data_IF_754232234818
#
_entry.id   IF_754232234818
#
_cell.length_a   1.000
_cell.length_b   1.000
_cell.length_c   1.000
_cell.angle_alpha   90.00
_cell.angle_beta   90.00
_cell.angle_gamma   90.00
#
_symmetry.space_group_name_H-M   'P 1'
#
loop_
_entity.id
_entity.type
_entity.pdbx_description
1 polymer ?
#
# COMPACT_ATOMS: atom_id res chain seq x y z
N UNK A 1 -0.67 -13.66 2.34
CA UNK A 1 0.35 -13.40 1.10
C UNK A 1 1.34 -14.26 2.14
N UNK A 2 1.43 -15.61 1.93
CA UNK A 2 3.37 -15.95 1.91
C UNK A 2 4.11 -15.54 1.20
N UNK A 3 5.83 -15.81 2.03
CA UNK A 3 6.88 -14.96 1.02
C UNK A 3 7.04 -16.12 -0.26
N UNK A 4 7.10 -14.94 -0.99
CA UNK A 4 7.46 -15.43 -2.55
C UNK A 4 6.33 -15.30 -3.41
N UNK A 5 4.49 -15.18 -2.98
CA UNK A 5 3.88 -14.89 -3.68
C UNK A 5 3.66 -13.74 -4.24
N UNK A 6 2.60 -13.77 -5.07
CA UNK A 6 3.04 -12.12 -6.06
C UNK A 6 1.32 -12.49 -6.29
N UNK A 7 0.85 -11.09 -6.02
CA UNK A 7 -0.99 -10.73 -6.01
C UNK A 7 -0.92 -9.36 -6.62
N UNK A 8 -2.03 -8.91 -7.42
CA UNK A 8 -2.51 -8.29 -8.47
C UNK A 8 -3.83 -7.25 -7.91
N UNK A 9 -3.75 -5.94 -7.82
CA UNK A 9 -4.88 -5.17 -7.59
C UNK A 9 -4.95 -3.94 -8.84
N UNK A 10 -6.07 -3.77 -9.46
CA UNK A 10 -6.23 -2.67 -9.95
C UNK A 10 -7.71 -1.97 -9.46
N UNK A 11 -7.84 -0.58 -9.62
CA UNK A 11 -8.91 0.01 -9.83
C UNK A 11 -10.59 -0.88 -10.35
N UNK A 12 -11.01 -1.75 -11.34
CA UNK A 12 -11.36 -1.99 -11.72
C UNK A 12 -11.98 -3.68 -11.02
N UNK A 13 -10.58 -3.97 -10.30
CA UNK A 13 -11.09 -5.50 -9.18
C UNK A 13 -12.11 -4.88 -8.13
N UNK A 14 -11.12 -3.72 -7.67
CA UNK A 14 -11.98 -2.67 -6.81
C UNK A 14 -10.94 -1.95 -5.59
N UNK A 15 -11.27 -2.41 -4.37
CA UNK A 15 -10.16 -1.74 -3.24
C UNK A 15 -9.63 -2.89 -2.42
N UNK A 16 -8.76 -2.65 -1.35
CA UNK A 16 -8.50 -3.42 -0.78
C UNK A 16 -7.48 -2.75 0.70
N UNK A 17 -7.35 -3.89 1.32
CA UNK A 17 -6.69 -3.36 3.26
C UNK A 17 -5.56 -4.57 3.21
N UNK A 18 -4.51 -4.02 3.06
CA UNK A 18 -2.98 -4.68 3.54
C UNK A 18 -3.23 -4.80 5.31
N UNK A 19 -2.97 -5.51 5.71
CA UNK A 19 -2.39 -5.70 7.31
C UNK A 19 -1.15 -6.84 7.62
N UNK A 20 -0.38 -6.48 8.46
CA UNK A 20 0.96 -7.66 9.08
C UNK A 20 0.00 -8.47 10.08
N UNK A 21 -0.83 -9.87 9.92
CA UNK A 21 -1.28 -10.39 10.67
C UNK A 21 -0.76 -11.10 11.39
N UNK A 22 0.67 -11.15 11.65
CA UNK A 22 1.80 -10.81 12.90
C UNK A 22 1.88 -10.25 13.80
N UNK A 23 1.93 -11.02 14.42
CA UNK A 23 1.99 -9.85 15.72
C UNK A 23 3.70 -9.58 16.54
N UNK A 24 4.27 -10.64 16.02
CA UNK A 24 5.81 -10.90 16.33
C UNK A 24 6.57 -10.69 15.26
N UNK A 25 5.99 -10.81 14.16
CA UNK A 25 7.00 -10.96 13.12
C UNK A 25 6.91 -9.82 11.93
N UNK A 26 7.95 -9.13 11.68
CA UNK A 26 8.35 -8.04 10.70
C UNK A 26 7.64 -8.32 9.32
N UNK A 27 6.72 -7.74 8.09
CA UNK A 27 6.14 -8.44 7.23
C UNK A 27 6.92 -7.37 6.31
N UNK A 28 7.76 -7.86 5.02
CA UNK A 28 8.01 -6.86 4.04
C UNK A 28 7.66 -7.20 2.36
N UNK A 29 7.19 -6.27 2.09
CA UNK A 29 6.29 -6.76 0.70
C UNK A 29 6.99 -5.70 -0.30
N UNK A 30 7.29 -6.40 -1.67
CA UNK A 30 7.76 -5.36 -2.44
C UNK A 30 6.49 -5.29 -3.66
N UNK A 31 6.44 -3.62 -3.64
CA UNK A 31 5.45 -2.77 -4.72
C UNK A 31 5.81 -2.16 -5.70
N UNK A 32 5.19 -2.82 -7.27
CA UNK A 32 5.50 -2.18 -8.29
C UNK A 32 4.21 -1.85 -8.73
N UNK A 33 4.26 -0.27 -9.02
CA UNK A 33 2.70 0.33 -9.66
C UNK A 33 3.10 0.87 -11.14
N UNK A 34 2.23 0.84 -12.11
CA UNK A 34 2.54 0.79 -12.97
C UNK A 34 0.85 1.60 -14.31
N UNK A 35 1.06 2.76 -14.09
CA UNK A 35 1.83 4.26 -14.38
C UNK A 35 2.62 4.33 -12.96
N UNK A 36 3.34 4.79 -12.53
CA UNK A 36 3.59 5.20 -11.00
C UNK A 36 2.43 6.56 -10.70
N UNK A 37 2.19 6.55 -9.60
CA UNK A 37 0.94 7.51 -8.90
C UNK A 37 1.86 8.18 -7.19
N UNK A 38 1.40 9.82 -7.33
CA UNK A 38 1.94 10.28 -6.02
C UNK A 38 0.77 10.68 -5.30
N UNK A 39 -0.44 10.14 -5.87
CA UNK A 39 -2.09 10.51 -4.79
C UNK A 39 -2.35 9.01 -4.99
N UNK A 40 -3.16 8.31 -3.80
CA UNK A 40 -4.23 7.84 -3.22
C UNK A 40 -5.45 8.35 -2.84
N UNK A 41 -6.38 7.42 -2.92
CA UNK A 41 -7.43 7.65 -2.09
C UNK A 41 -8.12 6.40 -0.66
N UNK A 42 -8.21 7.30 0.42
CA UNK A 42 -8.48 6.03 1.44
C UNK A 42 -9.96 6.13 1.76
N UNK A 43 -9.94 5.07 2.23
CA UNK A 43 -12.00 4.76 2.32
C UNK A 43 -11.98 4.41 3.84
N UNK A 44 -12.65 4.81 4.49
CA UNK A 44 -13.36 4.98 5.87
C UNK A 44 -14.26 4.14 5.85
N UNK A 45 -14.37 2.50 6.24
CA UNK A 45 -15.15 0.83 6.17
C UNK A 45 -16.35 1.52 7.05
N UNK A 46 -16.51 2.55 8.12
CA UNK A 46 -17.56 2.63 9.26
C UNK A 46 -18.20 3.60 8.46
N UNK A 47 -18.15 4.69 7.78
CA UNK A 47 -18.43 6.07 7.28
C UNK A 47 -19.14 5.73 5.72
N UNK A 48 -18.18 5.45 4.63
CA UNK A 48 -17.90 5.20 3.50
C UNK A 48 -17.53 6.52 3.42
N UNK A 49 -16.89 7.14 3.49
CA UNK A 49 -16.60 8.63 3.28
C UNK A 49 -14.59 8.29 2.61
N UNK A 50 -14.58 9.10 2.08
CA UNK A 50 -13.36 8.94 0.95
C UNK A 50 -12.30 10.34 1.49
N UNK A 51 -11.06 9.83 1.43
CA UNK A 51 -10.04 11.13 1.26
C UNK A 51 -8.81 10.86 0.68
N UNK A 52 -8.48 12.02 -0.67
CA UNK A 52 -7.33 11.98 -0.72
C UNK A 52 -6.04 12.16 -0.36
N UNK A 53 -5.04 11.24 -0.72
CA UNK A 53 -4.04 11.41 0.54
C UNK A 53 -2.67 11.54 -0.48
N UNK A 54 -1.49 12.12 -0.72
CA UNK A 54 -0.17 12.77 -1.21
C UNK A 54 0.59 10.92 -0.79
N UNK A 55 1.06 9.80 -1.42
CA UNK A 55 2.03 8.93 -1.06
C UNK A 55 3.42 9.71 -1.07
N UNK A 56 3.97 9.78 0.17
CA UNK A 56 5.43 9.75 1.03
C UNK A 56 5.92 8.69 0.57
N UNK A 57 7.60 8.79 0.35
CA UNK A 57 8.42 8.20 0.66
C UNK A 57 9.45 8.32 1.66
N UNK A 58 9.42 7.37 2.36
CA UNK A 58 9.88 7.23 3.36
C UNK A 58 11.80 7.37 3.44
N UNK A 59 12.23 6.65 1.84
CA UNK A 59 13.55 6.69 1.89
C UNK A 59 13.66 6.69 0.29
N UNK A 60 14.79 6.36 -0.27
CA UNK A 60 14.80 6.57 -1.97
C UNK A 60 16.44 6.60 -1.79
N UNK A 61 16.64 5.38 -2.85
CA UNK A 61 17.76 4.62 -3.18
C UNK A 61 18.59 4.59 -1.59
N UNK A 62 18.04 3.86 -0.31
CA UNK A 62 18.81 3.57 0.61
C UNK A 62 19.14 4.92 1.31
N UNK A 63 18.48 5.95 0.91
CA UNK A 63 18.57 7.08 1.94
C UNK A 63 17.45 7.48 2.79
N UNK A 64 17.29 7.78 3.73
CA UNK A 64 15.68 8.39 3.81
C UNK A 64 15.82 9.68 3.72
N UNK A 65 14.86 10.24 3.15
CA UNK A 65 14.12 11.61 3.29
C UNK A 65 13.90 12.08 4.17
N UNK A 66 14.08 13.37 4.35
CA UNK A 66 13.78 14.70 5.54
C UNK A 66 12.63 15.23 5.28
#
# INVERSE_FOLDING_TARGET
MNPGEVTYMHDKIGIHRLQNSSKTETAITLHLYCPPYTESMNFEESTSKTSKVNVIFHSKFGKQIV
#
